data_IF_769927279398
#
_entry.id   IF_769927279398
#
_cell.length_a   1.000
_cell.length_b   1.000
_cell.length_c   1.000
_cell.angle_alpha   90.00
_cell.angle_beta   90.00
_cell.angle_gamma   90.00
#
_symmetry.space_group_name_H-M   'P 1'
#
loop_
_entity.id
_entity.type
_entity.pdbx_description
1 polymer ?
#
# COMPACT_ATOMS: atom_id res chain seq x y z
N UNK A 1 -2.04 24.79 -17.41
CA UNK A 1 -1.92 23.92 -16.75
C UNK A 1 -2.77 23.60 -15.46
N UNK A 2 -3.92 23.23 -15.55
CA UNK A 2 -5.09 23.13 -14.00
C UNK A 2 -4.02 22.67 -12.96
N UNK A 3 -3.78 23.39 -11.71
CA UNK A 3 -3.49 22.96 -10.61
C UNK A 3 -4.39 22.61 -9.87
N UNK A 4 -5.38 21.19 -9.79
CA UNK A 4 -6.54 20.57 -9.46
C UNK A 4 -6.05 20.91 -7.71
N UNK A 5 -6.17 21.78 -6.43
CA UNK A 5 -6.21 21.93 -5.73
C UNK A 5 -7.39 21.39 -4.72
N UNK A 6 -7.11 20.39 -4.30
CA UNK A 6 -8.65 19.58 -3.52
C UNK A 6 -8.78 20.70 -2.48
N UNK A 7 -10.52 20.97 -2.12
CA UNK A 7 -10.87 22.09 -1.24
C UNK A 7 -10.56 21.24 -0.11
N UNK A 8 -10.02 22.54 1.36
CA UNK A 8 -9.73 21.83 2.61
C UNK A 8 -10.75 20.53 3.42
N UNK A 9 -11.91 20.73 3.04
CA UNK A 9 -12.46 19.80 3.06
C UNK A 9 -13.17 18.94 2.27
N UNK A 10 -12.14 18.30 1.33
CA UNK A 10 -12.46 17.31 0.44
C UNK A 10 -12.52 15.78 1.17
N UNK A 11 -12.66 15.61 2.04
CA UNK A 11 -13.54 14.13 3.24
C UNK A 11 -14.11 15.03 4.33
N UNK A 12 -15.95 14.15 4.20
CA UNK A 12 -16.85 14.00 4.80
C UNK A 12 -16.18 13.46 6.22
N UNK A 13 -15.62 13.69 7.73
CA UNK A 13 -15.31 12.96 8.99
C UNK A 13 -16.08 11.77 8.93
N UNK A 14 -17.71 12.32 8.57
CA UNK A 14 -18.74 11.02 9.61
C UNK A 14 -19.31 10.49 8.41
N UNK A 15 -18.54 10.20 7.14
CA UNK A 15 -18.96 8.79 5.85
C UNK A 15 -17.72 8.53 5.68
N UNK A 16 -18.52 7.10 5.22
CA UNK A 16 -17.15 6.22 4.65
C UNK A 16 -16.61 6.74 3.60
N UNK A 17 -15.14 6.67 3.67
CA UNK A 17 -14.11 6.95 2.24
C UNK A 17 -13.40 5.75 1.78
N UNK A 18 -13.12 6.01 0.44
CA UNK A 18 -12.42 4.60 -0.16
C UNK A 18 -11.51 4.60 0.02
N UNK A 19 -10.32 5.50 0.53
CA UNK A 19 -8.95 5.64 0.92
C UNK A 19 -9.00 5.05 2.65
N UNK A 20 -10.51 4.26 3.59
CA UNK A 20 -10.41 4.13 4.57
C UNK A 20 -10.16 2.45 4.49
N UNK A 21 -10.33 2.15 3.22
CA UNK A 21 -10.09 0.24 3.19
C UNK A 21 -9.26 0.47 1.82
N UNK A 22 -8.46 1.40 1.41
CA UNK A 22 -7.94 1.72 0.14
C UNK A 22 -7.37 0.24 -0.89
N UNK A 23 -6.99 -0.81 -0.37
CA UNK A 23 -6.23 -1.94 -0.60
C UNK A 23 -7.53 -2.59 -1.06
N UNK A 24 -8.85 -3.39 -0.46
CA UNK A 24 -9.98 -3.37 -0.64
C UNK A 24 -10.85 -3.04 -1.97
N UNK A 25 -11.14 -1.81 -1.90
CA UNK A 25 -11.38 -0.85 -2.91
C UNK A 25 -10.24 -0.49 -3.86
N UNK A 26 -9.08 -1.06 -4.33
CA UNK A 26 -7.94 -1.15 -5.50
C UNK A 26 -8.49 -2.91 -6.03
N UNK A 27 -8.51 -3.93 -5.01
CA UNK A 27 -8.68 -5.23 -5.68
C UNK A 27 -10.41 -5.41 -6.04
N UNK A 28 -11.11 -4.50 -5.62
CA UNK A 28 -12.39 -5.01 -5.96
C UNK A 28 -12.77 -3.93 -7.18
N UNK A 29 -12.14 -2.87 -7.43
CA UNK A 29 -11.85 -2.11 -8.57
C UNK A 29 -11.07 -2.37 -9.79
N UNK A 30 -10.17 -1.08 -10.00
CA UNK A 30 -9.24 -0.84 -10.77
C UNK A 30 -8.06 -2.04 -11.18
N UNK A 31 -7.82 -2.76 -9.53
CA UNK A 31 -6.86 -3.99 -9.54
C UNK A 31 -7.60 -5.01 -9.79
N UNK A 32 -8.66 -5.52 -9.83
CA UNK A 32 -9.54 -6.92 -9.82
C UNK A 32 -9.00 -7.54 -10.55
N UNK A 33 -8.22 -7.41 -11.52
CA UNK A 33 -7.33 -8.17 -12.32
C UNK A 33 -6.22 -9.04 -11.70
N UNK A 34 -5.75 -8.65 -10.51
CA UNK A 34 -4.99 -9.65 -9.81
C UNK A 34 -5.06 -9.62 -8.77
N UNK A 35 -6.71 -9.65 -8.43
CA UNK A 35 -7.59 -10.39 -6.73
C UNK A 35 -7.98 -11.84 -7.09
N UNK A 36 -6.69 -11.70 -6.16
CA UNK A 36 -7.39 -13.36 -5.31
C UNK A 36 -8.23 -13.38 -4.20
N UNK A 37 -9.77 -13.86 -4.36
CA UNK A 37 -10.88 -13.93 -3.57
C UNK A 37 -11.22 -15.13 -3.20
N UNK A 38 -11.71 -14.91 -1.89
CA UNK A 38 -12.78 -15.24 -1.41
C UNK A 38 -13.91 -14.81 -0.73
N UNK A 39 -15.16 -14.67 -1.09
CA UNK A 39 -16.37 -13.90 0.00
C UNK A 39 -15.86 -12.44 0.14
N UNK A 40 -15.43 -12.53 1.53
CA UNK A 40 -15.67 -10.73 1.94
C UNK A 40 -13.95 -10.50 2.28
N UNK A 41 -12.86 -11.77 1.33
CA UNK A 41 -11.50 -11.33 1.11
C UNK A 41 -10.76 -11.38 0.18
N UNK A 42 -9.98 -10.17 0.26
CA UNK A 42 -9.44 -10.17 -1.32
C UNK A 42 -7.87 -10.23 -0.61
N UNK A 43 -6.88 -11.14 -1.67
CA UNK A 43 -5.56 -10.32 -1.63
C UNK A 43 -4.49 -10.13 -3.16
N UNK A 44 -3.52 -9.32 -3.13
CA UNK A 44 -2.59 -9.95 -4.40
C UNK A 44 -2.35 -11.28 -4.45
N UNK A 45 -1.80 -11.68 -5.70
CA UNK A 45 -0.53 -13.00 -5.70
C UNK A 45 0.79 -12.47 -4.97
N UNK A 46 1.10 -13.15 -4.31
CA UNK A 46 2.58 -13.05 -3.69
C UNK A 46 3.88 -12.26 -3.75
N UNK A 47 4.03 -12.29 -5.66
CA UNK A 47 4.99 -12.02 -5.85
C UNK A 47 4.50 -10.34 -6.46
N UNK A 48 3.34 -10.00 -6.49
CA UNK A 48 3.08 -8.62 -7.17
C UNK A 48 2.64 -7.76 -6.02
N UNK A 49 2.22 -8.42 -4.81
CA UNK A 49 2.02 -8.01 -3.14
C UNK A 49 1.72 -8.52 -2.30
N UNK A 50 2.42 -8.29 -0.95
CA UNK A 50 1.43 -8.82 0.11
C UNK A 50 0.70 -8.18 0.58
N UNK A 51 0.01 -7.90 0.11
CA UNK A 51 -1.56 -6.96 0.54
C UNK A 51 -2.75 -7.99 0.70
N UNK A 52 -3.10 -8.07 1.58
CA UNK A 52 -5.11 -8.01 1.88
C UNK A 52 -5.55 -7.40 2.45
N UNK A 53 -6.69 -7.59 2.45
CA UNK A 53 -7.83 -6.78 2.81
C UNK A 53 -9.26 -7.75 3.09
N UNK A 54 -10.13 -6.97 3.96
CA UNK A 54 -11.23 -7.64 4.19
C UNK A 54 -12.07 -6.71 3.72
N UNK A 55 -13.70 -6.93 3.20
CA UNK A 55 -14.32 -5.81 2.89
C UNK A 55 -14.80 -5.06 4.26
N UNK A 56 -15.01 -5.70 5.12
CA UNK A 56 -15.32 -5.62 6.72
C UNK A 56 -14.66 -5.84 7.76
N UNK A 57 -13.34 -5.56 8.49
CA UNK A 57 -12.89 -6.24 9.73
C UNK A 57 -13.74 -6.33 10.64
N UNK A 58 -15.02 -5.85 10.63
CA UNK A 58 -15.31 -5.82 11.87
C UNK A 58 -16.74 -7.20 11.87
N UNK A 59 -16.60 -7.43 10.72
CA UNK A 59 -17.80 -9.16 10.16
C UNK A 59 -17.13 -10.30 10.40
N UNK A 60 -17.20 -10.99 11.25
CA UNK A 60 -16.38 -11.92 11.94
C UNK A 60 -16.53 -13.13 10.24
N UNK A 61 -17.30 -12.88 9.41
CA UNK A 61 -17.29 -13.65 8.36
C UNK A 61 -16.17 -13.54 7.40
N UNK A 62 -16.15 -12.47 7.18
CA UNK A 62 -14.42 -11.51 6.51
C UNK A 62 -13.21 -12.50 7.08
N UNK A 63 -12.90 -12.93 8.17
CA UNK A 63 -12.01 -13.21 8.71
C UNK A 63 -11.97 -14.85 8.51
N UNK A 64 -13.82 -15.32 8.27
CA UNK A 64 -13.23 -17.01 7.87
C UNK A 64 -12.84 -16.69 6.24
N UNK A 65 -13.39 -16.05 5.57
CA UNK A 65 -13.27 -16.21 4.20
C UNK A 65 -11.52 -15.69 4.07
N UNK A 66 -10.79 -14.94 4.76
CA UNK A 66 -9.32 -14.98 4.99
C UNK A 66 -8.43 -16.13 5.29
N UNK A 67 -9.29 -16.90 6.40
CA UNK A 67 -8.56 -18.28 6.67
C UNK A 67 -8.87 -18.77 5.26
N UNK A 68 -9.97 -19.29 4.88
CA UNK A 68 -10.28 -19.71 3.35
C UNK A 68 -9.34 -19.57 2.21
N UNK A 69 -9.02 -18.15 2.67
CA UNK A 69 -8.15 -17.67 0.97
C UNK A 69 -6.72 -17.91 1.33
N UNK A 70 -5.91 -17.79 2.31
CA UNK A 70 -4.54 -17.86 2.81
C UNK A 70 -4.11 -19.13 3.36
N UNK A 71 -5.12 -20.33 3.58
CA UNK A 71 -4.94 -21.07 4.43
C UNK A 71 -4.39 -21.00 6.04
N UNK A 72 -4.20 -22.85 6.77
CA UNK A 72 -4.30 -22.75 8.17
C UNK A 72 -2.67 -22.58 8.23
N UNK A 73 -2.38 -21.69 9.36
CA UNK A 73 -1.08 -21.30 10.01
C UNK A 73 -0.33 -20.30 9.07
N UNK A 74 -0.96 -20.00 8.22
CA UNK A 74 -0.37 -18.67 7.66
C UNK A 74 -0.02 -17.32 7.71
N UNK A 75 1.09 -16.85 7.79
CA UNK A 75 1.13 -15.41 8.41
C UNK A 75 0.84 -14.16 7.04
N UNK A 76 -0.26 -13.36 7.09
CA UNK A 76 -0.62 -12.75 6.86
C UNK A 76 -0.86 -11.31 7.34
N UNK A 77 -0.32 -10.04 6.05
CA UNK A 77 -0.85 -8.33 6.92
C UNK A 77 -2.50 -8.11 6.14
N UNK A 78 -3.12 -7.87 7.27
CA UNK A 78 -4.04 -7.60 6.80
C UNK A 78 -3.95 -5.93 7.25
N UNK A 79 -4.70 -5.27 6.05
CA UNK A 79 -4.85 -3.66 6.27
C UNK A 79 -6.21 -2.89 6.75
N UNK A 80 -6.26 -2.14 7.83
CA UNK A 80 -7.08 -1.48 8.19
C UNK A 80 -7.84 -2.39 9.40
N UNK A 81 -7.15 -3.41 9.52
CA UNK A 81 -7.72 -4.25 11.13
C UNK A 81 -7.00 -3.79 12.27
N UNK A 82 -7.72 -3.88 13.15
CA UNK A 82 -6.85 -3.62 14.32
C UNK A 82 -6.65 -4.64 15.18
N UNK A 83 -7.88 -5.34 15.55
CA UNK A 83 -8.39 -6.49 16.28
C UNK A 83 -8.49 -7.44 15.51
N UNK A 84 -7.77 -8.79 15.42
CA UNK A 84 -8.43 -10.33 14.98
C UNK A 84 -9.60 -10.64 15.59
N UNK A 85 -10.12 -12.05 15.31
CA UNK A 85 -11.16 -12.33 16.26
C UNK A 85 -10.25 -13.62 17.07
N UNK A 86 -11.26 -14.04 18.28
CA UNK A 86 -10.48 -15.09 19.09
C UNK A 86 -10.23 -16.41 17.88
N UNK A 87 -9.06 -17.06 18.22
CA UNK A 87 -8.47 -17.97 17.38
C UNK A 87 -7.23 -17.65 16.71
N UNK A 88 -7.14 -16.07 16.48
CA UNK A 88 -5.98 -15.51 15.44
C UNK A 88 -5.03 -15.20 16.19
N UNK A 89 -3.75 -15.19 15.96
CA UNK A 89 -2.47 -14.85 16.69
C UNK A 89 -2.19 -13.47 15.73
N UNK A 90 -2.16 -12.45 16.45
CA UNK A 90 -1.42 -11.61 16.04
C UNK A 90 -0.07 -11.45 16.14
N UNK A 91 1.00 -11.35 15.16
CA UNK A 91 2.25 -11.74 15.00
C UNK A 91 3.05 -10.07 15.54
N UNK A 92 2.53 -9.43 14.59
CA UNK A 92 3.16 -8.03 15.21
C UNK A 92 2.00 -7.46 14.00
N UNK A 93 1.80 -5.63 14.78
CA UNK A 93 0.99 -4.41 14.41
C UNK A 93 2.21 -3.18 13.65
N UNK A 94 2.06 -2.57 13.54
CA UNK A 94 2.19 -1.36 12.86
C UNK A 94 1.64 -0.37 12.74
N UNK A 95 2.27 1.11 12.74
CA UNK A 95 1.57 2.79 12.72
C UNK A 95 1.71 2.99 11.77
N UNK A 96 1.21 3.76 10.89
CA UNK A 96 1.11 4.75 9.75
C UNK A 96 0.50 5.48 9.55
N UNK A 97 0.95 6.31 8.95
CA UNK A 97 0.06 7.44 8.66
C UNK A 97 -0.18 7.62 6.98
N UNK A 98 -1.84 8.26 6.48
CA UNK A 98 -1.63 8.69 5.17
C UNK A 98 -2.02 9.83 4.99
N UNK A 99 -1.11 10.46 3.73
CA UNK A 99 -0.88 11.47 3.40
C UNK A 99 -1.89 11.56 2.16
N UNK A 100 -2.05 13.09 1.56
CA UNK A 100 -3.32 13.36 0.09
C UNK A 100 -2.45 14.69 -0.04
N UNK A 101 -2.28 14.40 -1.85
CA UNK A 101 -1.62 15.15 -2.29
C UNK A 101 -3.10 16.47 -2.43
N UNK A 102 -3.24 17.35 -1.79
CA UNK A 102 -3.90 18.38 -1.30
C UNK A 102 -3.16 19.71 -2.37
N UNK A 103 -2.07 20.22 -1.88
CA UNK A 103 -1.18 21.43 -2.53
C UNK A 103 -0.14 20.99 -3.11
N UNK A 104 0.43 19.79 -3.57
CA UNK A 104 1.37 19.19 -4.12
C UNK A 104 1.63 20.30 -5.66
N UNK A 105 2.44 20.35 -5.85
CA UNK A 105 2.88 21.07 -7.53
C UNK A 105 3.67 19.76 -8.41
N UNK A 106 3.19 19.44 -9.41
CA UNK A 106 3.22 17.99 -10.22
C UNK A 106 3.50 18.48 -11.48
N UNK A 107 5.11 18.41 -11.76
CA UNK A 107 5.33 18.88 -12.80
C UNK A 107 6.11 17.58 -13.20
N UNK A 108 6.39 17.25 -14.72
CA UNK A 108 7.68 16.31 -15.24
C UNK A 108 8.62 16.36 -15.17
N UNK A 109 9.87 15.01 -14.65
CA UNK A 109 11.00 15.00 -14.74
C UNK A 109 11.38 14.84 -15.72
N UNK A 110 12.38 15.90 -16.78
CA UNK A 110 12.99 15.33 -18.22
C UNK A 110 14.03 14.22 -17.83
N UNK A 111 14.89 13.64 -16.80
CA UNK A 111 15.73 13.23 -16.94
C UNK A 111 15.03 11.89 -16.41
N UNK A 112 13.93 11.74 -15.52
CA UNK A 112 13.34 10.58 -15.01
C UNK A 112 13.62 9.60 -16.38
N UNK A 113 13.37 8.10 -16.61
CA UNK A 113 12.81 7.39 -17.17
C UNK A 113 11.82 6.10 -16.76
N UNK A 114 11.53 5.80 -17.68
CA UNK A 114 10.56 4.70 -16.99
C UNK A 114 10.50 3.80 -17.30
N UNK A 115 10.64 3.31 -16.08
CA UNK A 115 11.20 1.22 -15.78
C UNK A 115 9.85 0.80 -15.87
N UNK A 116 10.70 -0.66 -16.56
CA UNK A 116 9.86 -1.71 -16.84
C UNK A 116 10.09 -2.93 -16.50
N UNK A 117 9.48 -4.16 -16.73
CA UNK A 117 10.03 -5.14 -16.23
C UNK A 117 11.51 -6.01 -16.67
N UNK A 118 11.93 -5.54 -17.88
CA UNK A 118 13.36 -5.09 -17.44
C UNK A 118 14.62 -4.63 -16.79
N UNK A 119 13.91 -3.72 -15.59
CA UNK A 119 14.96 -3.43 -14.73
C UNK A 119 14.35 -3.63 -12.97
N UNK A 120 13.57 -4.80 -13.11
CA UNK A 120 12.84 -5.20 -12.18
C UNK A 120 14.29 -5.68 -11.22
N UNK A 121 15.42 -6.15 -12.11
CA UNK A 121 16.46 -6.62 -10.95
C UNK A 121 17.13 -5.42 -10.12
N UNK A 122 17.67 -4.35 -11.26
CA UNK A 122 18.33 -3.14 -10.70
C UNK A 122 17.28 -2.41 -9.40
N UNK A 123 15.47 -2.66 -9.49
CA UNK A 123 15.03 -1.64 -8.65
C UNK A 123 14.97 -2.70 -7.12
N UNK A 124 15.30 -3.98 -7.86
CA UNK A 124 15.29 -5.15 -6.50
C UNK A 124 16.34 -4.65 -5.60
N UNK A 125 17.95 -4.14 -5.91
CA UNK A 125 19.11 -3.83 -5.70
C UNK A 125 18.58 -2.88 -4.84
N UNK A 126 18.43 -1.82 -5.43
CA UNK A 126 17.70 -0.25 -4.87
C UNK A 126 17.25 -0.26 -3.91
N UNK A 127 15.96 -1.38 -3.82
CA UNK A 127 15.40 -1.54 -2.53
C UNK A 127 15.41 -1.97 -1.46
N UNK A 128 16.44 -3.35 -1.57
CA UNK A 128 17.14 -4.04 -0.73
C UNK A 128 18.38 -2.75 -0.03
N UNK A 129 18.56 -1.92 -0.46
CA UNK A 129 19.56 -0.86 -0.10
C UNK A 129 19.22 0.46 0.55
N UNK A 130 17.62 0.69 0.50
CA UNK A 130 17.55 1.81 0.72
C UNK A 130 15.57 1.09 1.71
N UNK A 131 15.48 0.09 1.64
CA UNK A 131 14.32 -0.53 2.33
C UNK A 131 12.89 0.40 2.41
N UNK A 132 12.26 1.09 1.43
CA UNK A 132 11.35 1.76 1.34
C UNK A 132 9.80 1.43 1.66
N UNK A 133 9.92 -0.25 2.01
CA UNK A 133 8.58 -0.57 1.77
C UNK A 133 9.23 -1.87 0.66
N UNK A 134 7.82 -2.82 0.82
CA UNK A 134 7.84 -4.31 0.22
C UNK A 134 7.42 -3.39 -1.37
N UNK A 135 8.86 -4.02 -2.11
CA UNK A 135 7.95 -4.29 -3.02
C UNK A 135 9.05 -5.62 -3.60
N UNK A 136 8.30 -6.33 -5.09
CA UNK A 136 8.41 -7.81 -5.18
C UNK A 136 8.49 -7.98 -6.93
N UNK A 137 8.98 -8.83 -7.58
CA UNK A 137 9.25 -8.74 -8.44
C UNK A 137 8.34 -8.33 -9.81
N UNK A 138 6.86 -8.54 -9.29
CA UNK A 138 5.92 -8.03 -10.24
C UNK A 138 5.26 -6.51 -9.61
N UNK A 139 5.96 -6.43 -8.49
CA UNK A 139 5.32 -5.02 -8.18
C UNK A 139 5.28 -4.04 -9.47
N UNK A 140 5.91 -3.67 -10.15
CA UNK A 140 6.34 -2.65 -11.46
C UNK A 140 4.94 -3.52 -11.92
N UNK A 141 4.09 -3.78 -12.33
CA UNK A 141 2.59 -4.60 -13.22
C UNK A 141 1.59 -3.72 -12.12
N UNK A 142 1.69 -3.32 -11.22
CA UNK A 142 0.38 -2.24 -10.55
C UNK A 142 0.19 -1.14 -10.73
N UNK A 143 1.52 -0.38 -11.52
CA UNK A 143 1.66 1.21 -12.16
C UNK A 143 2.90 1.62 -13.27
N UNK A 144 2.55 2.70 -13.17
CA UNK A 144 3.88 3.35 -13.59
C UNK A 144 4.97 3.70 -12.48
N UNK A 145 6.80 3.27 -13.30
CA UNK A 145 7.47 3.17 -12.35
C UNK A 145 8.76 3.98 -12.96
N UNK A 146 9.01 5.39 -12.18
CA UNK A 146 9.80 6.12 -12.92
C UNK A 146 11.18 5.96 -11.90
N UNK A 147 12.28 6.07 -12.68
CA UNK A 147 13.63 6.37 -12.07
C UNK A 147 14.73 7.62 -12.72
N UNK A 148 15.66 7.45 -11.51
CA UNK A 148 16.79 8.40 -12.37
C UNK A 148 17.74 7.65 -12.51
N UNK A 149 18.83 7.77 -13.87
CA UNK A 149 19.99 7.04 -13.46
C UNK A 149 21.34 7.71 -13.45
N UNK A 150 22.31 7.27 -13.27
CA UNK A 150 23.50 8.16 -12.85
C UNK A 150 24.71 6.94 -13.50
N UNK A 151 25.55 7.61 -14.17
CA UNK A 151 26.63 6.64 -15.33
C UNK A 151 25.86 5.24 -15.67
N UNK A 152 24.60 4.93 -15.81
CA UNK A 152 23.81 3.89 -15.97
C UNK A 152 23.28 3.23 -14.89
N UNK A 153 23.66 3.49 -14.13
CA UNK A 153 23.05 2.61 -12.35
C UNK A 153 22.04 3.52 -12.04
N UNK A 154 20.67 3.02 -11.61
CA UNK A 154 19.71 3.40 -10.92
C UNK A 154 19.83 3.76 -9.70
N UNK A 155 19.60 5.02 -9.31
CA UNK A 155 19.97 5.63 -8.09
C UNK A 155 18.34 6.00 -7.46
N UNK A 156 17.28 6.67 -8.21
CA UNK A 156 16.35 6.89 -7.52
C UNK A 156 15.07 6.43 -8.42
N UNK A 157 13.97 5.93 -7.63
CA UNK A 157 13.26 5.66 -7.81
C UNK A 157 11.92 6.59 -6.89
N UNK A 158 10.61 6.06 -7.89
CA UNK A 158 9.25 5.88 -7.26
C UNK A 158 8.11 5.75 -8.23
N UNK A 159 7.29 4.80 -7.94
CA UNK A 159 6.49 4.52 -8.80
C UNK A 159 4.69 4.62 -7.67
N UNK A 160 3.80 3.48 -8.79
CA UNK A 160 2.46 3.62 -8.33
C UNK A 160 2.34 2.05 -7.49
N UNK A 161 0.92 2.01 -6.50
CA UNK A 161 1.01 0.78 -6.14
C UNK A 161 -0.59 0.49 -5.71
N UNK A 162 -1.39 1.18 -4.62
CA UNK A 162 -2.61 0.79 -4.99
C UNK A 162 -3.39 2.13 -5.59
N UNK A 163 -4.23 1.46 -6.27
CA UNK A 163 -5.33 2.43 -7.22
C UNK A 163 -6.81 2.06 -7.00
N UNK A 164 -7.25 2.54 -5.67
CA UNK A 164 -8.67 2.58 -5.59
C UNK A 164 -9.34 3.62 -6.14
N UNK A 165 -10.35 3.50 -7.10
CA UNK A 165 -11.59 4.22 -7.24
C UNK A 165 -11.10 6.09 -7.42
N UNK A 166 -10.73 7.21 -8.34
CA UNK A 166 -10.30 8.09 -8.37
C UNK A 166 -8.71 8.41 -8.04
N UNK A 167 -8.52 7.27 -6.95
CA UNK A 167 -7.16 7.54 -6.49
C UNK A 167 -5.91 6.51 -6.92
N UNK A 168 -4.68 7.34 -6.90
CA UNK A 168 -3.70 6.13 -6.97
C UNK A 168 -2.53 6.74 -6.10
N UNK A 169 -1.83 4.94 -5.36
CA UNK A 169 -0.83 5.80 -4.53
C UNK A 169 0.82 6.18 -5.26
N UNK A 170 1.33 7.23 -4.49
CA UNK A 170 2.53 7.02 -4.60
C UNK A 170 3.56 6.33 -4.19
N UNK A 171 4.29 4.84 -4.34
CA UNK A 171 4.58 4.37 -3.42
C UNK A 171 6.26 3.78 -3.80
N UNK A 172 7.30 3.02 -3.30
CA UNK A 172 8.66 2.90 -3.49
C UNK A 172 9.36 3.67 -3.56
N UNK A 173 9.42 5.02 -2.94
CA UNK A 173 10.16 6.48 -3.41
C UNK A 173 11.20 6.35 -2.17
N UNK A 174 12.35 6.16 -3.22
CA UNK A 174 13.47 5.75 -2.28
C UNK A 174 14.99 6.44 -3.22
N UNK A 175 16.09 6.80 -2.54
CA UNK A 175 17.24 7.36 -2.93
C UNK A 175 18.22 6.39 -2.39
N UNK A 176 19.31 5.85 -3.14
CA UNK A 176 20.90 5.46 -3.05
C UNK A 176 20.87 5.89 -2.24
N UNK A 177 21.66 6.03 -1.00
CA UNK A 177 22.52 6.74 0.35
C UNK A 177 23.54 8.03 -0.42
N UNK A 178 24.47 7.53 -1.70
CA UNK A 178 25.22 8.49 -2.06
C UNK A 178 24.94 9.38 -2.52
N UNK A 179 23.42 9.35 -3.13
CA UNK A 179 22.90 10.36 -3.88
C UNK A 179 21.91 11.05 -3.26
N UNK A 180 21.69 10.86 -1.76
CA UNK A 180 20.61 11.60 -1.10
C UNK A 180 20.98 13.25 -0.76
N UNK A 181 19.69 14.17 -0.33
CA UNK A 181 19.85 15.43 -0.33
C UNK A 181 20.16 16.65 -1.26
N UNK A 182 19.60 15.43 -3.22
CA UNK A 182 19.88 16.06 -4.36
C UNK A 182 18.59 16.27 -4.56
N UNK A 183 17.59 16.67 -3.80
CA UNK A 183 16.15 16.29 -4.66
C UNK A 183 15.47 15.75 -5.55
N UNK A 184 16.21 14.20 -5.52
CA UNK A 184 15.70 13.32 -6.49
C UNK A 184 14.03 12.62 -5.93
N UNK A 185 14.33 12.41 -4.68
CA UNK A 185 12.86 11.92 -4.42
C UNK A 185 11.37 13.24 -4.61
N UNK A 186 11.74 14.15 -4.36
CA UNK A 186 10.81 14.81 -4.42
C UNK A 186 10.34 15.37 -6.16
N UNK A 187 11.62 14.98 -6.59
CA UNK A 187 11.00 15.05 -8.19
C UNK A 187 10.74 14.01 -8.78
N UNK A 188 11.04 13.15 -8.45
CA UNK A 188 10.32 11.64 -9.27
C UNK A 188 9.24 12.02 -8.19
N UNK A 189 8.53 11.87 -6.92
CA UNK A 189 6.93 12.34 -6.58
C UNK A 189 6.23 12.90 -7.50
N UNK A 190 6.64 14.49 -7.85
CA UNK A 190 5.99 15.52 -8.58
C UNK A 190 5.73 14.62 -9.93
N UNK A 191 6.73 14.07 -10.72
CA UNK A 191 6.70 13.58 -11.98
C UNK A 191 5.47 12.25 -11.93
N UNK A 192 5.49 11.74 -11.26
CA UNK A 192 4.23 10.20 -10.94
C UNK A 192 3.27 10.77 -10.90
N UNK A 193 2.99 12.10 -9.53
CA UNK A 193 1.80 13.09 -9.69
C UNK A 193 1.41 13.18 -10.79
N UNK A 194 2.03 13.96 -11.58
CA UNK A 194 1.46 14.80 -12.89
C UNK A 194 1.04 13.60 -13.87
N UNK A 195 1.47 12.01 -13.81
CA UNK A 195 1.28 11.48 -14.99
C UNK A 195 -0.20 10.76 -14.08
N UNK A 196 -0.15 10.73 -12.78
CA UNK A 196 -1.68 10.29 -11.89
C UNK A 196 -2.57 11.40 -12.54
N UNK A 197 -2.38 12.59 -12.17
CA UNK A 197 -3.71 13.87 -12.17
C UNK A 197 -3.86 13.50 -13.89
N UNK A 198 -2.70 13.15 -14.59
CA UNK A 198 -3.19 12.91 -16.17
C UNK A 198 -4.51 12.39 -16.65
N UNK A 199 -4.65 10.95 -15.68
CA UNK A 199 -5.43 9.93 -15.78
C UNK A 199 -6.73 10.30 -14.65
N UNK A 200 -6.69 11.83 -14.47
CA UNK A 200 -7.81 12.34 -13.92
C UNK A 200 -7.50 11.80 -12.16
N UNK A 201 -6.84 10.88 -11.48
CA UNK A 201 -6.61 10.24 -10.13
C UNK A 201 -6.31 11.33 -9.02
N UNK A 202 -6.21 11.48 -7.94
CA UNK A 202 -5.89 11.97 -6.83
C UNK A 202 -4.38 11.52 -6.04
N UNK A 203 -3.30 11.94 -6.46
CA UNK A 203 -2.34 10.96 -5.54
C UNK A 203 -2.67 10.92 -4.27
N UNK A 204 -2.42 10.34 -3.57
CA UNK A 204 -1.90 9.81 -2.38
C UNK A 204 -1.04 8.98 -1.49
N UNK A 205 -0.60 8.88 -0.42
CA UNK A 205 0.84 7.86 0.16
C UNK A 205 0.60 7.26 1.35
N UNK A 206 1.31 6.10 1.90
CA UNK A 206 1.90 5.73 3.10
C UNK A 206 2.72 6.18 3.77
N UNK A 207 3.01 6.18 4.80
CA UNK A 207 4.78 6.11 5.15
C UNK A 207 4.40 5.17 6.38
N UNK A 208 5.33 4.68 7.36
CA UNK A 208 5.59 4.11 8.24
C UNK A 208 5.11 5.69 9.67
N UNK A 209 4.54 5.63 10.59
CA UNK A 209 4.68 6.68 11.44
C UNK A 209 5.79 7.30 12.31
N UNK A 210 6.35 6.02 12.10
CA UNK A 210 7.73 7.08 12.94
C UNK A 210 8.90 7.71 12.09
N UNK A 211 8.69 7.42 10.66
CA UNK A 211 9.05 7.93 9.45
C UNK A 211 9.20 9.37 9.13
N UNK A 212 9.62 10.09 10.35
CA UNK A 212 9.38 11.86 10.46
C UNK A 212 10.09 12.09 9.16
N UNK A 213 11.36 11.97 8.85
CA UNK A 213 11.68 12.32 7.69
C UNK A 213 11.02 12.43 6.45
N UNK A 214 10.44 11.97 6.46
CA UNK A 214 9.80 11.34 4.60
C UNK A 214 8.52 11.82 5.11
N UNK A 215 7.62 11.94 6.49
CA UNK A 215 6.60 13.06 6.41
C UNK A 215 6.50 14.61 6.44
N UNK A 216 7.57 14.95 7.07
CA UNK A 216 8.35 16.29 6.57
C UNK A 216 7.99 16.43 5.14
N UNK A 217 9.57 15.93 4.59
CA UNK A 217 9.50 15.96 2.98
C UNK A 217 7.84 15.66 2.25
N UNK A 218 7.14 15.22 2.34
CA UNK A 218 5.73 14.85 2.03
C UNK A 218 4.90 16.52 2.47
N UNK A 219 5.14 16.82 3.37
CA UNK A 219 3.93 18.03 3.82
C UNK A 219 5.15 18.96 2.95
N UNK A 220 6.08 19.40 3.30
CA UNK A 220 7.13 20.29 2.39
C UNK A 220 6.61 20.98 1.29
N UNK A 221 6.12 19.70 0.15
CA UNK A 221 5.68 19.46 -0.98
C UNK A 221 4.07 19.67 -1.17
N UNK A 222 3.34 19.54 -0.53
CA UNK A 222 2.04 19.73 -0.66
C UNK A 222 0.97 18.81 -0.28
N UNK A 223 1.36 17.71 0.40
CA UNK A 223 0.89 16.60 1.05
C UNK A 223 -0.06 17.04 2.28
N UNK A 224 -1.29 16.85 3.06
CA UNK A 224 -1.80 16.68 3.91
C UNK A 224 -1.82 15.48 4.55
N UNK A 225 -1.19 15.30 5.90
CA UNK A 225 -1.74 14.15 6.83
C UNK A 225 -3.72 13.63 6.44
N UNK A 226 -4.11 12.94 5.91
CA UNK A 226 -5.20 12.65 6.11
C UNK A 226 -5.68 11.63 7.29
N UNK A 227 -5.25 10.81 7.91
CA UNK A 227 -5.32 9.61 8.71
C UNK A 227 -4.19 8.90 9.07
N UNK A 228 -3.50 8.95 10.71
CA UNK A 228 -3.11 7.47 11.22
C UNK A 228 -4.07 6.26 10.77
N UNK A 229 -3.21 5.70 10.37
CA UNK A 229 -3.40 3.80 10.10
C UNK A 229 -2.55 2.60 10.52
N UNK A 230 -3.61 1.75 11.01
CA UNK A 230 -2.95 0.78 11.61
C UNK A 230 -2.90 -0.44 10.24
N UNK A 231 -2.23 -1.28 11.02
CA UNK A 231 -1.42 -2.61 10.20
C UNK A 231 -1.35 -3.87 11.17
N UNK A 232 -2.09 -4.84 10.54
CA UNK A 232 -1.15 -6.18 11.62
C UNK A 232 -1.48 -7.38 11.01
N UNK A 233 0.00 -7.70 11.46
CA UNK A 233 0.02 -9.16 10.61
C UNK A 233 -0.14 -10.39 11.60
N UNK A 234 -1.00 -10.78 11.20
CA UNK A 234 -1.71 -12.19 11.69
C UNK A 234 -1.09 -13.24 11.20
N UNK A 235 -1.40 -14.60 12.41
CA UNK A 235 -2.11 -15.76 11.55
C UNK A 235 -3.19 -16.48 11.72
N UNK A 236 -3.16 -17.18 10.71
CA UNK A 236 -4.46 -17.95 10.72
C UNK A 236 -4.68 -19.07 11.70
N UNK A 237 -5.76 -19.26 12.07
CA UNK A 237 -5.47 -20.27 12.86
C UNK A 237 -5.35 -22.20 12.80
N UNK A 238 -5.02 -22.50 13.23
CA UNK A 238 -4.43 -24.04 13.05
C UNK A 238 -6.26 -24.94 12.81
N UNK A 239 -6.02 -25.40 11.38
CA UNK A 239 -7.27 -26.72 11.45
C UNK A 239 -7.79 -27.51 12.64
N UNK A 240 -7.05 -27.73 13.76
CA UNK A 240 -6.67 -29.02 14.57
C UNK A 240 -6.88 -28.04 16.15
N UNK A 241 -7.54 -27.04 16.52
CA UNK A 241 -8.36 -26.90 17.10
C UNK A 241 -9.72 -26.69 17.68
N UNK A 242 -10.37 -26.92 16.32
CA UNK A 242 -11.71 -27.16 16.28
C UNK A 242 -12.57 -28.94 16.58
N UNK A 243 -11.28 -29.53 16.21
CA UNK A 243 -11.84 -30.97 16.97
C UNK A 243 -11.92 -31.10 18.28
N UNK A 244 -11.39 -30.42 19.47
CA UNK A 244 -11.44 -30.91 20.39
C UNK A 244 -12.68 -30.48 21.61
N UNK A 245 -13.46 -29.98 21.14
CA UNK A 245 -14.49 -29.55 21.55
C UNK A 245 -15.81 -30.03 21.45
N UNK A 246 -15.72 -31.38 21.59
CA UNK A 246 -16.44 -32.31 21.59
C UNK A 246 -17.52 -32.44 22.66
N UNK A 247 -18.96 -32.97 22.41
CA UNK A 247 -19.92 -32.60 23.51
C UNK A 247 -19.14 -33.21 24.74
N UNK A 248 -19.28 -32.46 26.14
CA UNK A 248 -19.34 -33.38 27.43
C UNK A 248 -20.31 -33.98 27.29
N UNK A 249 -20.30 -35.67 27.38
CA UNK A 249 -21.28 -36.37 27.70
C UNK A 249 -21.68 -36.69 29.53
N UNK A 250 -22.47 -35.84 29.54
CA UNK A 250 -22.73 -35.79 31.12
C UNK A 250 -23.71 -37.08 31.00
N UNK A 251 -23.24 -38.42 31.33
CA UNK A 251 -23.63 -39.28 31.77
C UNK A 251 -24.13 -39.34 33.38
N UNK A 252 -25.42 -39.74 33.74
CA UNK A 252 -25.96 -39.36 35.20
C UNK A 252 -26.00 -41.12 35.28
#
# INVERSE_FOLDING_TARGET
MSTSVLPVAWRNPDAPHVLDNAAWAALTGPHARFAERVGHAARYPLDVSPFTALADPSDPRAWDDLAALVGPGTVTPVSGATVPPAGWETVRSGQGVQLVATALHSEPAPEAVRLGPGDVPEMLELIAETEPGPFLPRTVELGTYLGIRHRGRLIAMAGERLRPPGWTEISAVCTHPDHRGRGLATRLVRAVAAGIRERGDIPFLHTAAGNTTAIRLYESIGFTLSRRTESVRVRTPDRRQEQTAGPCRCDA
#
